data_IF_327417497973
#
_entry.id   IF_327417497973
#
_cell.length_a   1.000
_cell.length_b   1.000
_cell.length_c   1.000
_cell.angle_alpha   90.00
_cell.angle_beta   90.00
_cell.angle_gamma   90.00
#
_symmetry.space_group_name_H-M   'P 1'
#
loop_
_entity.id
_entity.type
_entity.pdbx_description
1 polymer ?
#
# COMPACT_ATOMS: atom_id res chain seq x y z
N UNK A 1 2.26 0.16 -2.20
CA UNK A 1 2.75 -1.87 -2.16
C UNK A 1 4.26 -1.77 -2.25
N UNK A 2 4.65 -1.40 -3.11
CA UNK A 2 6.13 -1.02 -3.89
C UNK A 2 6.95 -0.55 -2.43
N UNK A 3 6.98 0.80 -2.07
CA UNK A 3 7.24 1.05 -1.32
C UNK A 3 7.09 0.56 0.26
N UNK A 4 5.89 -0.04 0.78
CA UNK A 4 5.55 -0.73 1.92
C UNK A 4 6.59 -1.61 1.71
N UNK A 5 6.31 -2.70 0.96
CA UNK A 5 7.68 -4.14 0.71
C UNK A 5 9.07 -3.98 0.78
N UNK A 6 9.25 -2.50 0.32
CA UNK A 6 11.08 -2.25 -0.03
C UNK A 6 11.53 -1.95 1.30
N UNK A 7 10.09 -0.96 1.88
CA UNK A 7 10.91 -0.59 3.30
C UNK A 7 10.55 -1.53 4.62
N UNK A 8 9.87 -2.01 4.77
CA UNK A 8 9.35 -3.19 5.90
C UNK A 8 10.58 -4.22 5.35
N UNK A 9 11.37 -4.64 4.13
CA UNK A 9 12.37 -5.63 3.74
C UNK A 9 13.46 -4.62 4.25
N UNK A 10 13.80 -3.63 4.17
CA UNK A 10 14.88 -2.77 4.57
C UNK A 10 15.26 -3.23 6.20
N UNK A 11 14.00 -2.75 6.50
CA UNK A 11 14.11 -2.22 8.20
C UNK A 11 13.82 -4.31 8.42
N UNK A 12 13.49 -5.26 7.95
CA UNK A 12 13.86 -6.25 8.58
C UNK A 12 14.85 -6.96 8.54
N UNK A 13 15.95 -6.62 7.83
CA UNK A 13 17.23 -6.46 7.12
C UNK A 13 18.15 -6.05 8.33
N UNK A 14 17.99 -4.68 8.99
CA UNK A 14 18.44 -4.00 9.89
C UNK A 14 18.49 -5.01 11.12
N UNK A 15 17.35 -5.57 11.31
CA UNK A 15 17.21 -6.43 12.34
C UNK A 15 17.56 -8.09 12.44
N UNK A 16 18.28 -8.02 11.16
CA UNK A 16 19.44 -9.60 11.18
C UNK A 16 18.28 -10.03 10.20
N UNK A 17 17.12 -9.70 9.60
CA UNK A 17 16.40 -10.86 8.84
C UNK A 17 17.00 -10.64 7.46
N UNK A 18 17.08 -11.86 6.82
CA UNK A 18 17.34 -12.22 5.40
C UNK A 18 15.53 -12.43 5.09
N UNK A 19 15.76 -11.32 3.66
CA UNK A 19 14.43 -11.10 2.99
C UNK A 19 14.80 -11.38 1.11
N UNK A 20 14.13 -12.53 0.66
CA UNK A 20 14.06 -12.28 -0.84
C UNK A 20 12.39 -11.96 -1.56
N UNK A 21 12.66 -10.82 -1.85
CA UNK A 21 11.89 -10.35 -2.76
C UNK A 21 11.38 -10.99 -3.58
N UNK A 22 10.10 -11.64 -4.13
CA UNK A 22 10.03 -12.15 -5.56
C UNK A 22 9.15 -11.19 -6.45
N UNK A 23 9.27 -10.82 -7.78
CA UNK A 23 8.66 -9.94 -8.35
C UNK A 23 8.32 -10.38 -10.15
N UNK A 24 7.44 -10.26 -10.89
CA UNK A 24 7.30 -10.70 -12.09
C UNK A 24 8.21 -9.43 -12.97
N UNK A 25 9.35 -10.33 -13.68
CA UNK A 25 9.82 -9.08 -14.66
C UNK A 25 9.34 -9.11 -15.43
N UNK A 26 9.50 -7.55 -15.61
CA UNK A 26 9.35 -6.94 -16.49
C UNK A 26 9.49 -6.08 -17.57
N UNK A 27 10.78 -6.22 -17.75
CA UNK A 27 11.19 -6.02 -18.95
C UNK A 27 13.00 -7.37 -19.15
N UNK A 28 12.92 -7.30 -20.77
CA UNK A 28 14.27 -8.42 -20.72
C UNK A 28 15.58 -8.00 -20.35
N UNK A 29 15.60 -6.75 -20.24
CA UNK A 29 17.22 -5.94 -19.36
C UNK A 29 16.81 -6.34 -17.52
N UNK A 30 15.87 -7.23 -17.02
CA UNK A 30 15.67 -7.14 -15.64
C UNK A 30 16.83 -7.88 -15.14
N UNK A 31 17.58 -7.77 -14.58
CA UNK A 31 18.62 -8.85 -13.82
C UNK A 31 18.09 -9.69 -13.12
N UNK A 32 18.30 -10.97 -13.10
CA UNK A 32 17.02 -12.59 -12.22
C UNK A 32 17.33 -11.73 -11.17
N UNK A 33 18.87 -11.66 -10.63
CA UNK A 33 18.43 -11.41 -8.85
C UNK A 33 19.19 -9.75 -8.71
N UNK A 34 18.86 -9.05 -7.82
CA UNK A 34 19.33 -7.76 -7.95
C UNK A 34 19.53 -8.01 -5.87
N UNK A 35 20.76 -7.47 -5.74
CA UNK A 35 21.13 -7.17 -3.93
C UNK A 35 20.70 -5.46 -3.93
N UNK A 36 19.53 -5.10 -3.41
CA UNK A 36 19.50 -3.88 -2.62
C UNK A 36 19.96 -3.42 -1.93
N UNK A 37 19.95 -4.60 -0.85
CA UNK A 37 20.99 -4.18 0.27
C UNK A 37 21.26 -5.28 0.90
N UNK A 38 22.33 -5.32 1.71
CA UNK A 38 23.00 -6.49 2.68
C UNK A 38 21.26 -6.89 3.91
N UNK A 39 21.57 -7.97 3.31
CA UNK A 39 20.28 -8.94 3.57
C UNK A 39 18.74 -9.15 2.93
N UNK A 40 19.18 -8.11 1.87
CA UNK A 40 17.61 -7.99 1.04
C UNK A 40 18.15 -8.37 -0.44
N UNK A 41 17.44 -8.93 -1.07
CA UNK A 41 17.55 -9.59 -2.53
C UNK A 41 16.09 -9.91 -3.25
N UNK A 42 16.23 -9.19 -4.76
CA UNK A 42 15.13 -8.72 -5.27
C UNK A 42 15.29 -10.04 -6.44
N UNK A 43 14.55 -11.11 -6.37
CA UNK A 43 14.40 -12.07 -7.55
C UNK A 43 13.30 -11.67 -9.12
N UNK A 44 13.86 -11.60 -9.87
CA UNK A 44 12.83 -11.07 -11.34
C UNK A 44 12.39 -12.34 -12.15
N UNK A 45 11.20 -12.41 -11.64
CA UNK A 45 10.61 -13.98 -11.99
C UNK A 45 9.96 -13.57 -13.58
N UNK A 46 10.30 -14.62 -14.40
CA UNK A 46 9.97 -14.51 -15.80
C UNK A 46 8.52 -15.07 -15.74
N UNK A 47 7.57 -14.45 -16.08
CA UNK A 47 6.70 -15.32 -15.94
C UNK A 47 5.22 -14.20 -17.10
N UNK A 48 5.41 -15.13 -18.24
CA UNK A 48 4.60 -14.14 -19.75
C UNK A 48 5.12 -13.45 -20.68
N UNK A 49 5.28 -12.53 -20.92
CA UNK A 49 5.41 -10.97 -21.84
C UNK A 49 6.06 -10.24 -21.20
N UNK A 50 7.50 -9.77 -21.38
CA UNK A 50 8.15 -8.32 -20.42
C UNK A 50 6.91 -7.24 -20.74
N UNK A 51 6.36 -7.41 -21.88
CA UNK A 51 5.70 -5.82 -22.28
C UNK A 51 4.29 -5.94 -22.56
N UNK A 52 3.02 -5.14 -22.22
CA UNK A 52 2.19 -5.34 -22.98
C UNK A 52 0.84 -6.03 -22.70
N UNK A 53 1.48 -6.95 -21.10
CA UNK A 53 0.34 -7.55 -20.25
C UNK A 53 -0.17 -6.91 -19.29
N UNK A 54 -1.85 -7.02 -19.66
CA UNK A 54 -2.54 -6.04 -19.03
C UNK A 54 -2.41 -6.57 -17.78
N UNK A 55 -2.93 -5.27 -17.00
CA UNK A 55 -3.07 -6.38 -15.42
C UNK A 55 -4.46 -7.42 -14.80
N UNK A 56 -5.42 -7.19 -15.81
CA UNK A 56 -6.57 -8.02 -16.09
C UNK A 56 -6.07 -10.03 -16.89
N UNK A 57 -4.70 -9.69 -17.09
CA UNK A 57 -3.94 -10.76 -17.41
C UNK A 57 -2.80 -11.06 -17.11
N UNK A 58 -2.60 -10.91 -15.87
CA UNK A 58 -1.63 -11.39 -15.03
C UNK A 58 -2.03 -12.45 -13.80
N UNK A 59 -3.35 -13.26 -13.70
CA UNK A 59 -3.96 -14.08 -13.41
C UNK A 59 -3.50 -14.77 -13.94
N UNK A 60 -3.36 -14.87 -15.30
CA UNK A 60 -3.05 -16.35 -16.36
C UNK A 60 -1.73 -16.73 -16.25
N UNK A 61 -0.85 -15.57 -15.54
CA UNK A 61 1.06 -15.72 -15.22
C UNK A 61 1.13 -16.82 -14.43
N UNK A 62 0.09 -16.87 -13.48
CA UNK A 62 0.81 -17.38 -11.81
C UNK A 62 1.32 -18.71 -11.73
N UNK A 63 0.58 -19.44 -12.93
CA UNK A 63 1.52 -21.48 -12.99
C UNK A 63 2.80 -21.07 -12.90
N UNK A 64 3.48 -19.82 -14.28
CA UNK A 64 4.67 -19.97 -14.35
C UNK A 64 5.96 -18.84 -13.74
N UNK A 65 4.77 -18.16 -12.61
CA UNK A 65 5.47 -17.22 -11.99
C UNK A 65 5.79 -18.41 -10.41
N UNK A 66 4.56 -19.32 -9.83
CA UNK A 66 4.98 -19.97 -9.16
C UNK A 66 5.72 -21.05 -9.69
N UNK A 67 6.10 -21.20 -10.42
CA UNK A 67 6.72 -22.47 -10.91
C UNK A 67 8.63 -21.75 -11.06
N UNK A 68 8.57 -20.67 -11.01
CA UNK A 68 9.99 -19.77 -11.18
C UNK A 68 10.46 -19.48 -9.55
N UNK A 69 8.98 -19.00 -8.62
CA UNK A 69 9.25 -19.03 -7.04
C UNK A 69 10.09 -20.64 -6.59
N UNK A 70 9.24 -21.32 -6.82
CA UNK A 70 9.84 -23.36 -6.67
C UNK A 70 11.37 -23.75 -6.93
N UNK A 71 11.56 -22.93 -8.33
CA UNK A 71 12.81 -23.62 -8.76
C UNK A 71 13.59 -22.73 -8.27
N UNK A 72 13.55 -21.78 -7.56
CA UNK A 72 14.65 -20.11 -6.76
C UNK A 72 15.14 -21.20 -5.35
N UNK A 73 13.65 -21.53 -4.79
CA UNK A 73 13.73 -22.19 -3.40
C UNK A 73 14.66 -24.08 -3.54
N UNK A 74 14.62 -24.55 -4.53
CA UNK A 74 14.89 -25.61 -5.17
C UNK A 74 16.15 -25.74 -4.86
N UNK A 75 17.39 -24.45 -5.35
CA UNK A 75 18.49 -23.85 -5.39
C UNK A 75 19.61 -24.14 -4.04
N UNK A 76 18.47 -24.32 -2.90
CA UNK A 76 18.96 -24.24 -1.22
C UNK A 76 18.47 -25.41 -0.84
N UNK A 77 19.09 -25.29 0.42
CA UNK A 77 18.79 -26.52 1.32
C UNK A 77 17.07 -26.35 1.90
N UNK A 78 16.85 -27.34 1.70
CA UNK A 78 15.27 -27.62 2.74
C UNK A 78 15.13 -27.19 3.60
N UNK A 79 13.78 -26.33 3.71
CA UNK A 79 13.86 -25.12 4.96
C UNK A 79 14.36 -23.96 5.03
N UNK A 80 15.19 -23.74 3.45
CA UNK A 80 15.75 -22.04 4.00
C UNK A 80 15.09 -21.02 4.28
N UNK A 81 13.78 -21.29 4.00
CA UNK A 81 12.36 -20.45 4.30
C UNK A 81 11.35 -20.46 5.69
N UNK A 82 11.61 -19.54 6.78
CA UNK A 82 10.66 -19.52 8.05
C UNK A 82 9.39 -19.55 7.86
N UNK A 83 9.20 -18.72 6.24
CA UNK A 83 7.89 -18.54 6.57
C UNK A 83 7.80 -17.32 5.27
N UNK A 84 6.22 -16.91 4.15
CA UNK A 84 6.32 -16.89 3.30
C UNK A 84 5.34 -15.40 3.39
N UNK A 85 5.33 -13.72 2.92
CA UNK A 85 4.76 -12.83 3.51
C UNK A 85 3.98 -12.47 2.12
N UNK A 86 3.16 -12.77 1.81
CA UNK A 86 2.33 -12.17 0.43
C UNK A 86 2.19 -10.93 0.56
N UNK A 87 1.70 -10.20 -0.61
CA UNK A 87 1.28 -8.98 -0.75
C UNK A 87 0.46 -8.80 -1.98
N UNK A 88 -1.07 -8.10 -1.73
CA UNK A 88 -1.98 -8.57 -2.83
C UNK A 88 -2.42 -10.02 -3.01
N UNK A 89 -3.59 -10.29 -3.59
CA UNK A 89 -4.27 -11.09 -3.78
C UNK A 89 -3.34 -11.86 -4.79
N UNK A 90 -3.00 -11.63 -5.92
CA UNK A 90 -2.48 -12.55 -6.60
C UNK A 90 -1.04 -13.19 -6.34
N UNK A 91 -0.31 -12.51 -5.47
CA UNK A 91 0.98 -12.99 -4.54
C UNK A 91 0.09 -13.76 -2.94
N UNK A 92 -0.58 -13.50 -2.71
CA UNK A 92 -1.67 -14.61 -2.05
C UNK A 92 -1.76 -16.16 -3.02
N UNK A 93 -2.29 -16.20 -3.83
CA UNK A 93 -2.48 -16.95 -4.75
C UNK A 93 -1.05 -18.04 -4.85
N UNK A 94 0.21 -17.72 -5.12
CA UNK A 94 1.27 -17.96 -5.02
C UNK A 94 1.84 -18.45 -3.31
N UNK A 95 1.64 -17.73 -2.43
CA UNK A 95 2.06 -18.33 -1.48
C UNK A 95 1.76 -18.92 -0.27
N UNK A 96 -0.01 -19.19 -1.37
CA UNK A 96 -0.70 -20.58 -0.55
C UNK A 96 0.09 -21.90 -1.31
N UNK A 97 0.55 -21.83 -2.40
CA UNK A 97 1.25 -23.02 -2.84
C UNK A 97 2.71 -22.97 -2.48
N UNK A 98 3.10 -22.22 -1.72
CA UNK A 98 4.40 -21.97 -1.97
C UNK A 98 4.32 -22.80 -0.31
N UNK A 99 3.06 -21.97 0.41
CA UNK A 99 3.60 -22.46 1.92
C UNK A 99 3.08 -23.91 2.14
N UNK A 100 2.35 -24.64 1.16
CA UNK A 100 1.99 -26.08 1.25
C UNK A 100 3.39 -26.85 0.57
N UNK A 101 4.27 -26.35 -0.08
CA UNK A 101 4.98 -27.28 -0.89
C UNK A 101 6.44 -26.91 0.49
N UNK A 102 6.59 -25.68 1.01
CA UNK A 102 7.72 -25.51 2.05
C UNK A 102 7.64 -25.54 3.42
N UNK A 103 6.61 -26.08 3.88
CA UNK A 103 5.76 -25.92 4.79
C UNK A 103 6.16 -25.46 5.77
N UNK A 104 6.19 -23.88 5.53
CA UNK A 104 5.81 -23.19 6.18
C UNK A 104 4.84 -21.88 6.24
N UNK A 105 4.34 -21.17 7.63
CA UNK A 105 3.48 -20.43 7.58
C UNK A 105 3.27 -19.51 6.53
N UNK A 106 2.17 -18.95 6.17
CA UNK A 106 1.50 -17.81 4.83
C UNK A 106 1.16 -16.64 6.05
N UNK A 107 1.76 -15.37 5.75
CA UNK A 107 1.49 -14.31 5.78
C UNK A 107 1.13 -13.71 5.14
N UNK A 108 -0.17 -12.61 5.20
CA UNK A 108 -0.78 -11.76 3.96
C UNK A 108 -1.26 -10.65 4.23
N UNK A 109 -1.11 -9.87 3.41
CA UNK A 109 -1.36 -8.44 3.10
C UNK A 109 -1.90 -8.02 2.32
N UNK A 110 -3.20 -7.72 2.36
CA UNK A 110 -4.16 -7.56 1.09
C UNK A 110 -4.15 -6.39 0.33
N UNK A 111 -3.53 -5.00 1.04
CA UNK A 111 -3.34 -3.69 1.11
C UNK A 111 -4.53 -3.44 -0.10
N UNK A 112 -4.94 -3.91 -0.82
CA UNK A 112 -6.97 -3.49 -1.03
C UNK A 112 -7.25 -5.00 -1.02
N UNK A 113 -9.16 -4.01 -0.72
CA UNK A 113 -10.46 -5.68 -0.98
C UNK A 113 -10.87 -4.94 -2.21
N UNK A 114 -11.47 -5.97 -3.04
CA UNK A 114 -12.05 -5.88 -4.14
C UNK A 114 -14.00 -5.40 -3.67
N UNK A 115 -14.28 -6.24 -2.72
CA UNK A 115 -15.30 -5.49 -1.56
C UNK A 115 -15.37 -4.33 -1.27
N UNK A 116 -14.57 -3.71 -0.45
CA UNK A 116 -14.11 -2.43 0.06
C UNK A 116 -14.42 -1.68 -1.32
N UNK A 117 -13.24 -1.59 -2.35
CA UNK A 117 -13.63 -0.76 -3.80
C UNK A 117 -14.48 -0.90 -4.38
N UNK A 118 -15.57 -1.65 -4.87
CA UNK A 118 -17.13 -2.08 -4.89
C UNK A 118 -17.89 -1.26 -4.65
N UNK A 119 -17.69 -1.50 -3.13
CA UNK A 119 -18.88 -0.49 -1.85
C UNK A 119 -18.56 0.89 -2.61
N UNK A 120 -17.12 1.56 -2.53
CA UNK A 120 -16.86 2.88 -2.61
C UNK A 120 -16.55 3.51 -4.04
N UNK A 121 -17.21 2.61 -5.32
CA UNK A 121 -16.68 2.98 -6.46
C UNK A 121 -17.08 4.65 -6.60
N UNK A 122 -16.01 5.65 -6.88
CA UNK A 122 -16.05 7.09 -7.84
C UNK A 122 -17.40 6.95 -9.30
N UNK A 123 -18.09 8.51 -9.59
CA UNK A 123 -18.07 7.93 -10.68
C UNK A 123 -17.03 8.45 -11.70
N UNK A 124 -18.16 6.94 -12.77
CA UNK A 124 -16.98 6.66 -13.66
C UNK A 124 -15.81 5.57 -13.44
N UNK A 125 -16.21 4.74 -12.19
CA UNK A 125 -14.86 3.73 -11.82
C UNK A 125 -15.92 2.40 -12.44
N UNK A 126 -15.03 1.57 -12.26
CA UNK A 126 -15.71 -0.08 -13.18
C UNK A 126 -15.62 -0.54 -11.56
N UNK A 127 -16.60 -1.89 -11.37
CA UNK A 127 -15.98 -2.67 -10.40
C UNK A 127 -15.18 -3.99 -10.61
N UNK A 128 -14.35 -4.19 -9.69
CA UNK A 128 -13.57 -5.04 -9.82
C UNK A 128 -13.84 -6.45 -10.39
N UNK A 129 -13.04 -7.13 -10.83
CA UNK A 129 -13.45 -8.29 -11.45
C UNK A 129 -13.93 -9.48 -10.41
N UNK A 130 -15.39 -10.06 -10.52
CA UNK A 130 -15.22 -11.23 -9.63
C UNK A 130 -14.51 -12.01 -9.12
N UNK A 131 -13.72 -12.42 -10.28
CA UNK A 131 -12.29 -13.47 -9.75
C UNK A 131 -10.99 -12.65 -9.04
N UNK A 132 -11.31 -11.63 -8.78
CA UNK A 132 -10.62 -10.67 -8.09
C UNK A 132 -11.23 -11.33 -6.32
N UNK A 133 -12.39 -11.15 -5.90
CA UNK A 133 -13.34 -11.47 -4.79
C UNK A 133 -13.57 -12.38 -4.67
N UNK A 134 -13.16 -13.78 -5.54
CA UNK A 134 -13.38 -15.28 -5.31
C UNK A 134 -11.71 -15.22 -4.60
N UNK A 135 -10.29 -14.89 -5.43
CA UNK A 135 -9.41 -14.81 -5.29
C UNK A 135 -8.96 -14.50 -3.86
N UNK A 136 -9.26 -13.38 -3.66
CA UNK A 136 -8.77 -12.57 -1.95
C UNK A 136 -9.75 -13.56 -1.14
N UNK A 137 -10.92 -14.25 -1.43
CA UNK A 137 -11.57 -15.05 -0.58
C UNK A 137 -10.68 -16.39 0.11
N UNK A 138 -9.93 -16.64 -1.01
CA UNK A 138 -9.53 -18.07 -0.96
C UNK A 138 -7.63 -17.74 -0.55
N UNK A 139 -7.47 -16.70 -0.19
CA UNK A 139 -6.06 -16.12 0.04
C UNK A 139 -6.67 -15.87 1.71
N UNK A 140 -7.74 -14.96 2.10
CA UNK A 140 -7.99 -14.59 3.90
C UNK A 140 -8.30 -16.32 4.06
N UNK A 141 -8.74 -17.56 3.48
CA UNK A 141 -9.39 -18.43 4.35
C UNK A 141 -7.89 -19.24 4.39
N UNK A 142 -7.45 -19.50 3.66
CA UNK A 142 -5.81 -20.16 3.20
C UNK A 142 -4.53 -19.63 4.26
N UNK A 143 -4.41 -18.01 4.48
CA UNK A 143 -3.33 -17.61 5.17
C UNK A 143 -3.75 -17.91 6.71
N UNK A 144 -2.08 -18.41 7.19
CA UNK A 144 -2.40 -18.58 8.49
C UNK A 144 -2.37 -16.81 9.43
N UNK A 145 -1.80 -15.80 8.82
CA UNK A 145 -2.27 -14.46 9.78
C UNK A 145 -2.62 -13.53 8.09
N UNK A 146 -2.98 -12.73 8.75
CA UNK A 146 -3.42 -11.30 8.15
C UNK A 146 -3.08 -10.39 8.81
N UNK A 147 -2.29 -9.38 7.65
CA UNK A 147 -1.58 -8.14 8.04
C UNK A 147 -2.42 -7.07 7.67
N UNK A 148 -3.37 -6.28 8.36
CA UNK A 148 -4.26 -5.21 8.53
C UNK A 148 -3.38 -3.47 8.89
N UNK A 149 -3.71 -2.42 7.88
CA UNK A 149 -3.37 -1.41 7.84
C UNK A 149 -3.97 -0.76 9.04
N UNK A 150 -5.36 -0.97 9.58
CA UNK A 150 -6.03 -0.45 10.90
C UNK A 150 -7.04 -1.40 11.26
N UNK A 151 -7.73 -1.04 12.33
CA UNK A 151 -8.78 -1.34 12.75
C UNK A 151 -9.64 -1.67 11.69
N UNK A 152 -10.09 -0.40 11.56
CA UNK A 152 -11.32 -0.59 10.01
C UNK A 152 -10.74 -1.50 9.03
N UNK A 153 -9.47 -1.73 8.99
CA UNK A 153 -9.95 -2.74 8.13
C UNK A 153 -9.60 -4.21 8.14
N UNK A 154 -9.48 -4.68 8.94
CA UNK A 154 -9.64 -5.50 10.36
C UNK A 154 -10.91 -5.87 10.25
N UNK A 155 -12.18 -4.69 10.94
CA UNK A 155 -13.62 -5.27 10.70
C UNK A 155 -14.02 -5.49 9.18
N UNK A 156 -13.22 -5.20 7.99
CA UNK A 156 -13.92 -5.03 6.98
C UNK A 156 -13.69 -6.74 6.43
N UNK A 157 -12.05 -6.86 7.14
CA UNK A 157 -12.07 -8.65 6.89
C UNK A 157 -12.87 -9.24 7.27
N UNK A 158 -13.45 -9.20 8.58
CA UNK A 158 -14.56 -9.92 9.48
C UNK A 158 -15.66 -9.91 8.93
N UNK A 159 -16.13 -8.54 8.21
CA UNK A 159 -17.44 -8.49 7.67
C UNK A 159 -17.58 -8.85 6.23
N UNK A 160 -16.74 -8.85 5.54
CA UNK A 160 -16.66 -8.71 4.11
C UNK A 160 -16.57 -10.35 3.94
N UNK A 161 -15.31 -10.51 4.75
CA UNK A 161 -14.52 -12.42 3.77
C UNK A 161 -14.96 -13.63 5.10
N UNK A 162 -15.45 -12.96 5.98
CA UNK A 162 -15.27 -14.05 7.52
C UNK A 162 -14.00 -14.51 8.41
N UNK A 163 -13.84 -13.46 8.24
CA UNK A 163 -11.82 -14.05 8.17
C UNK A 163 -12.30 -13.99 9.69
N UNK A 164 -11.81 -14.62 10.43
CA UNK A 164 -11.44 -15.10 11.69
C UNK A 164 -10.35 -13.84 12.38
N UNK A 165 -11.00 -13.21 13.24
CA UNK A 165 -10.37 -11.74 13.97
C UNK A 165 -9.03 -12.59 14.73
N UNK A 166 -8.63 -13.84 15.40
CA UNK A 166 -7.82 -14.01 15.94
C UNK A 166 -6.79 -14.52 14.91
N UNK A 167 -6.66 -14.56 13.68
CA UNK A 167 -5.75 -14.78 12.71
C UNK A 167 -5.29 -13.01 12.25
N UNK A 168 -6.24 -12.00 12.55
CA UNK A 168 -5.90 -10.74 12.31
C UNK A 168 -4.70 -9.94 12.82
N UNK A 169 -3.59 -9.15 12.59
CA UNK A 169 -2.83 -8.42 13.36
C UNK A 169 -3.18 -6.87 12.47
N UNK A 170 -2.88 -5.95 13.48
CA UNK A 170 -3.08 -4.49 12.74
C UNK A 170 -1.65 -4.21 12.89
N UNK A 171 -0.81 -3.44 11.39
CA UNK A 171 0.54 -3.20 11.71
C UNK A 171 0.23 -1.87 10.80
N UNK A 172 0.36 -0.26 11.47
CA UNK A 172 0.25 0.49 10.63
C UNK A 172 1.45 0.49 9.87
N UNK A 173 1.11 0.87 8.62
CA UNK A 173 2.60 1.41 7.69
C UNK A 173 3.20 2.57 8.20
N UNK A 174 4.17 2.74 8.20
CA UNK A 174 5.75 3.92 8.45
C UNK A 174 5.62 4.32 7.80
N UNK A 175 6.17 5.93 7.88
CA UNK A 175 6.98 6.99 7.16
C UNK A 175 8.14 6.69 7.06
N UNK A 176 8.93 7.44 5.87
CA UNK A 176 10.55 7.43 6.01
C UNK A 176 10.87 9.07 6.49
N UNK A 177 10.83 8.87 7.96
CA UNK A 177 11.33 10.16 8.89
C UNK A 177 12.72 10.86 8.36
N UNK A 178 13.58 10.21 8.11
CA UNK A 178 14.90 10.83 7.38
C UNK A 178 14.69 11.37 6.54
N UNK A 179 13.97 11.16 5.28
CA UNK A 179 13.61 11.77 4.05
C UNK A 179 12.70 12.88 3.93
N UNK A 180 11.64 12.65 4.92
CA UNK A 180 10.10 13.28 4.92
C UNK A 180 10.41 13.88 6.52
N UNK A 181 10.79 15.46 6.45
CA UNK A 181 11.39 15.89 7.47
C UNK A 181 10.90 17.59 7.32
N UNK A 182 10.71 18.23 8.51
CA UNK A 182 10.82 19.65 8.49
C UNK A 182 12.00 20.42 7.75
N UNK A 183 11.50 21.32 7.54
CA UNK A 183 12.49 22.24 6.49
C UNK A 183 12.18 23.67 6.34
N UNK A 184 12.96 24.44 5.55
CA UNK A 184 13.05 25.71 4.99
C UNK A 184 12.10 26.00 4.07
N UNK A 185 10.43 25.87 4.58
CA UNK A 185 9.59 26.56 3.56
C UNK A 185 9.92 27.56 2.58
N UNK A 186 10.33 28.78 2.96
CA UNK A 186 10.95 29.35 2.32
C UNK A 186 11.90 29.13 1.31
N UNK A 187 12.98 28.30 1.21
CA UNK A 187 13.61 27.82 0.26
C UNK A 187 12.59 26.77 -0.70
N UNK A 188 11.47 25.76 -0.27
CA UNK A 188 10.94 24.71 -0.78
C UNK A 188 9.68 26.04 -1.91
N UNK A 189 9.24 26.88 -1.59
CA UNK A 189 8.69 28.35 -1.90
C UNK A 189 9.21 28.35 -3.26
N UNK A 190 10.61 29.25 -3.01
CA UNK A 190 11.24 29.45 -3.93
C UNK A 190 11.26 28.55 -5.04
N UNK A 191 11.81 27.46 -4.99
CA UNK A 191 12.10 26.35 -5.96
C UNK A 191 11.48 26.16 -6.63
N UNK A 192 9.41 26.43 -6.21
CA UNK A 192 8.86 26.27 -7.16
C UNK A 192 8.19 27.45 -7.82
N UNK A 193 8.70 28.12 -7.36
CA UNK A 193 8.26 29.62 -8.16
C UNK A 193 7.16 29.94 -7.27
N UNK A 194 7.20 29.96 -6.17
CA UNK A 194 5.64 30.46 -4.95
C UNK A 194 6.46 31.62 -4.21
N UNK A 195 5.38 32.44 -3.86
CA UNK A 195 5.44 33.88 -3.33
C UNK A 195 5.55 33.61 -2.27
N UNK A 196 5.82 34.53 -0.86
CA UNK A 196 6.23 33.59 0.36
C UNK A 196 5.34 33.57 1.11
N UNK A 197 3.70 34.60 0.95
CA UNK A 197 2.74 34.84 1.35
C UNK A 197 1.38 34.18 0.56
N UNK A 198 1.98 33.19 -0.09
CA UNK A 198 0.82 32.76 -1.02
C UNK A 198 0.08 31.44 -0.50
N UNK A 199 -1.25 31.30 -0.30
CA UNK A 199 -2.13 30.33 0.47
C UNK A 199 -1.91 28.75 -0.93
N UNK A 200 -1.06 28.16 -0.48
CA UNK A 200 -0.85 26.77 -1.17
C UNK A 200 -1.58 26.04 -0.57
N UNK A 201 -2.50 24.88 -1.62
CA UNK A 201 -2.87 23.53 -0.93
C UNK A 201 -2.30 22.78 -2.41
N UNK A 202 -1.65 21.35 -1.68
CA UNK A 202 -1.18 20.57 -2.16
C UNK A 202 -2.35 19.49 -2.70
N UNK A 203 -1.74 18.46 -3.88
CA UNK A 203 -2.31 17.55 -3.91
C UNK A 203 -1.79 16.41 -4.36
N UNK A 204 -0.89 15.37 -3.45
CA UNK A 204 -0.07 14.70 -4.12
C UNK A 204 -0.58 13.18 -4.33
N UNK A 205 -0.46 12.50 -5.08
CA UNK A 205 -0.89 10.58 -5.88
C UNK A 205 -1.22 10.84 -7.03
N UNK A 206 -1.65 9.76 -7.45
CA UNK A 206 -2.21 9.32 -9.08
C UNK A 206 -3.34 9.98 -8.86
N UNK A 207 -3.91 10.33 -10.40
CA UNK A 207 -4.48 11.34 -10.68
C UNK A 207 -5.83 9.95 -11.30
N UNK A 208 -6.59 9.98 -10.37
CA UNK A 208 -7.67 9.00 -10.47
C UNK A 208 -8.84 9.00 -10.07
N UNK A 209 -10.26 8.73 -10.60
CA UNK A 209 -11.57 9.17 -9.88
C UNK A 209 -11.77 8.44 -8.56
N UNK A 210 -10.84 7.60 -7.94
CA UNK A 210 -10.96 7.03 -6.53
C UNK A 210 -10.17 7.97 -5.66
N UNK A 211 -9.27 9.00 -5.96
CA UNK A 211 -8.38 9.99 -5.52
C UNK A 211 -9.27 11.37 -5.05
N UNK A 212 -10.35 11.40 -5.78
CA UNK A 212 -11.01 12.64 -5.85
C UNK A 212 -10.31 14.32 -5.70
N UNK A 213 -9.50 14.17 -7.18
CA UNK A 213 -8.70 15.83 -7.28
C UNK A 213 -9.54 16.49 -7.88
N UNK A 214 -10.80 16.00 -8.29
CA UNK A 214 -12.21 17.08 -9.06
C UNK A 214 -12.23 17.78 -7.45
N UNK A 215 -12.59 16.90 -6.50
CA UNK A 215 -13.19 17.51 -5.07
C UNK A 215 -12.77 18.53 -4.79
N UNK A 216 -11.28 18.27 -4.91
CA UNK A 216 -10.19 19.78 -4.27
C UNK A 216 -10.39 21.25 -4.97
N UNK A 217 -9.85 20.67 -6.74
CA UNK A 217 -10.87 21.41 -7.54
C UNK A 217 -11.63 22.69 -7.39
N UNK A 218 -12.85 21.98 -7.12
CA UNK A 218 -14.18 22.61 -7.13
C UNK A 218 -14.35 22.83 -5.50
N UNK A 219 -13.79 22.48 -4.59
CA UNK A 219 -13.40 23.28 -3.11
C UNK A 219 -12.44 24.86 -3.45
N UNK A 220 -11.54 24.56 -3.82
CA UNK A 220 -10.42 25.55 -4.22
C UNK A 220 -11.21 26.83 -5.43
N UNK A 221 -12.24 26.43 -6.32
CA UNK A 221 -13.03 27.47 -7.44
C UNK A 221 -13.42 28.60 -6.15
N UNK A 222 -13.76 28.33 -4.93
CA UNK A 222 -14.80 28.93 -4.02
C UNK A 222 -13.70 29.95 -2.89
N UNK A 223 -12.25 29.57 -3.02
CA UNK A 223 -11.42 30.31 -2.63
C UNK A 223 -10.79 30.72 -3.24
N UNK A 224 -10.49 32.07 -3.51
CA UNK A 224 -10.27 32.98 -4.67
C UNK A 224 -8.76 33.33 -4.36
N UNK A 225 -8.34 33.63 -3.12
CA UNK A 225 -6.78 33.36 -2.82
C UNK A 225 -5.83 32.33 -2.72
N UNK A 226 -6.25 31.25 -3.66
CA UNK A 226 -5.71 30.10 -3.21
C UNK A 226 -5.02 29.49 -4.83
N UNK A 227 -3.76 28.94 -4.48
CA UNK A 227 -2.97 28.58 -5.43
C UNK A 227 -3.31 26.56 -5.31
N UNK A 228 -3.48 26.02 -6.53
CA UNK A 228 -3.73 24.72 -6.11
C UNK A 228 -2.29 23.77 -7.02
N UNK A 229 -1.55 23.02 -5.86
CA UNK A 229 -0.80 22.23 -6.83
C UNK A 229 -0.66 20.72 -6.79
N UNK A 230 -0.94 20.36 -7.98
CA UNK A 230 -1.60 19.00 -8.30
C UNK A 230 -0.03 18.18 -8.51
N UNK A 231 0.43 17.27 -7.82
CA UNK A 231 1.84 16.40 -7.97
C UNK A 231 1.48 14.95 -8.26
N UNK A 232 1.58 14.55 -9.99
CA UNK A 232 1.14 13.28 -9.97
C UNK A 232 0.82 12.87 -11.30
N UNK A 233 0.55 11.73 -11.83
CA UNK A 233 -0.27 11.42 -13.29
C UNK A 233 -0.78 10.70 -13.41
N UNK A 234 -1.46 9.97 -14.58
CA UNK A 234 -2.92 9.37 -14.59
C UNK A 234 -2.39 8.23 -14.61
N UNK A 235 -3.42 7.32 -13.82
CA UNK A 235 -3.06 6.38 -13.70
C UNK A 235 -4.85 5.11 -13.18
N UNK A 236 -4.83 3.58 -13.95
CA UNK A 236 -5.69 2.85 -13.90
C UNK A 236 -7.57 3.81 -14.73
N UNK A 237 -8.28 4.12 -13.91
CA UNK A 237 -9.43 4.13 -14.54
C UNK A 237 -9.28 6.21 -15.29
N UNK A 238 -8.02 6.79 -14.41
CA UNK A 238 -7.87 7.80 -14.75
C UNK A 238 -7.21 7.68 -16.14
N UNK A 239 -6.79 6.82 -16.61
CA UNK A 239 -6.05 7.17 -17.99
C UNK A 239 -6.69 7.19 -19.16
N UNK A 240 -8.43 7.01 -19.20
CA UNK A 240 -9.11 7.04 -19.83
C UNK A 240 -9.49 8.74 -19.99
N UNK A 241 -9.32 9.70 -19.66
CA UNK A 241 -9.32 10.76 -19.10
C UNK A 241 -8.44 11.59 -18.67
N UNK A 242 -6.97 11.73 -19.01
CA UNK A 242 -5.58 12.15 -18.80
C UNK A 242 -5.62 13.76 -18.40
N UNK A 243 -6.11 14.31 -19.43
CA UNK A 243 -6.44 15.95 -19.02
C UNK A 243 -7.79 16.25 -18.54
N UNK A 244 -8.76 15.66 -17.58
CA UNK A 244 -9.58 15.82 -17.15
C UNK A 244 -9.91 16.92 -16.12
N UNK A 245 -8.58 16.46 -15.22
CA UNK A 245 -8.59 17.93 -14.25
C UNK A 245 -8.27 19.32 -14.71
N UNK A 246 -7.49 19.04 -15.68
CA UNK A 246 -6.78 20.27 -16.80
C UNK A 246 -8.28 21.34 -16.98
N UNK A 247 -9.00 20.47 -18.03
CA UNK A 247 -10.44 20.97 -18.43
C UNK A 247 -11.67 21.62 -17.45
N UNK A 248 -11.44 20.55 -16.28
CA UNK A 248 -12.01 21.36 -15.19
C UNK A 248 -11.57 22.40 -14.88
N UNK A 249 -10.34 22.45 -14.69
CA UNK A 249 -9.30 23.96 -13.63
C UNK A 249 -10.44 25.07 -14.84
N UNK A 250 -9.88 24.67 -15.95
CA UNK A 250 -10.38 25.93 -17.34
C UNK A 250 -11.46 26.08 -16.87
N UNK A 251 -12.61 24.65 -17.19
CA UNK A 251 -14.56 25.21 -16.97
C UNK A 251 -14.83 26.01 -15.20
N UNK A 252 -13.90 25.83 -14.52
CA UNK A 252 -14.04 26.17 -12.92
C UNK A 252 -13.53 28.09 -13.18
N UNK A 253 -13.05 27.88 -13.92
CA UNK A 253 -12.01 29.28 -14.47
C UNK A 253 -11.02 29.65 -12.99
N UNK A 254 -10.56 28.91 -12.74
CA UNK A 254 -8.89 28.57 -11.98
C UNK A 254 -7.62 28.13 -12.40
N UNK A 255 -7.66 28.14 -14.15
CA UNK A 255 -6.61 27.42 -14.42
C UNK A 255 -4.88 28.33 -14.24
N UNK A 256 -5.48 29.64 -13.93
CA UNK A 256 -3.95 30.30 -13.76
C UNK A 256 -3.58 29.88 -12.00
N UNK A 257 -4.59 29.44 -11.14
CA UNK A 257 -4.03 29.28 -9.94
C UNK A 257 -3.89 27.92 -10.06
N UNK A 258 -3.76 26.90 -11.03
CA UNK A 258 -3.37 25.24 -10.57
C UNK A 258 -2.20 25.10 -11.22
N UNK A 259 -1.74 24.25 -10.40
CA UNK A 259 -0.36 24.09 -11.65
C UNK A 259 0.18 22.69 -11.11
N UNK A 260 -0.05 22.05 -12.19
CA UNK A 260 0.16 20.52 -12.85
C UNK A 260 1.64 20.07 -12.54
N UNK A 261 2.02 19.32 -11.45
CA UNK A 261 3.66 18.30 -11.73
C UNK A 261 3.08 16.89 -12.30
N UNK A 262 4.46 16.60 -12.83
CA UNK A 262 4.28 15.48 -13.27
C UNK A 262 4.64 14.47 -12.08
N UNK A 263 4.52 13.36 -11.98
CA UNK A 263 5.20 12.26 -10.71
C UNK A 263 6.31 12.94 -10.55
N UNK A 264 6.50 13.15 -9.11
CA UNK A 264 8.03 13.75 -8.86
C UNK A 264 8.92 12.38 -8.38
N UNK A 265 10.03 12.86 -7.93
CA UNK A 265 10.78 11.79 -7.05
C UNK A 265 10.70 12.03 -5.41
N UNK A 266 10.87 10.88 -4.49
CA UNK A 266 10.21 11.42 -3.18
C UNK A 266 11.38 13.01 -2.79
N UNK A 267 12.18 13.53 -2.84
CA UNK A 267 13.47 14.08 -2.43
C UNK A 267 12.56 15.92 -3.36
N UNK A 268 11.92 15.34 -4.09
CA UNK A 268 10.66 16.71 -5.09
C UNK A 268 9.41 16.80 -4.17
N UNK A 269 9.00 15.60 -3.75
CA UNK A 269 7.53 15.70 -3.09
C UNK A 269 7.83 16.28 -1.67
N UNK A 270 8.91 16.10 -1.13
CA UNK A 270 9.60 16.51 0.17
C UNK A 270 9.73 18.70 0.42
N UNK A 271 9.91 18.85 -1.04
CA UNK A 271 9.63 20.36 -1.15
C UNK A 271 8.16 20.98 -1.36
N UNK A 272 7.68 19.94 -2.14
CA UNK A 272 6.17 20.30 -2.41
C UNK A 272 5.39 20.32 -1.11
N UNK A 273 5.34 19.08 -0.35
CA UNK A 273 4.99 19.20 0.77
C UNK A 273 5.24 20.36 2.23
N UNK A 274 6.59 20.94 2.37
CA UNK A 274 7.24 21.80 2.64
C UNK A 274 6.58 23.40 2.08
N UNK A 275 6.38 23.04 0.77
CA UNK A 275 6.20 24.79 0.40
C UNK A 275 4.76 25.03 0.77
N UNK A 276 3.58 23.78 0.80
CA UNK A 276 2.19 23.86 0.95
C UNK A 276 1.75 24.02 2.11
N UNK A 277 0.53 25.47 2.76
CA UNK A 277 0.05 25.20 3.94
C UNK A 277 -0.63 24.15 4.09
N UNK A 278 -1.21 23.33 3.53
CA UNK A 278 -1.81 21.92 3.82
C UNK A 278 -1.83 21.25 2.68
N UNK A 279 -2.27 19.89 2.80
CA UNK A 279 -2.16 19.13 2.03
C UNK A 279 -3.64 18.22 2.21
N UNK A 280 -4.25 18.39 1.00
CA UNK A 280 -5.70 17.99 0.92
C UNK A 280 -5.81 16.48 0.22
N UNK A 281 -6.38 15.58 0.81
CA UNK A 281 -6.36 13.87 0.47
C UNK A 281 -8.11 13.51 0.60
N UNK A 282 -8.77 13.91 -0.83
CA UNK A 282 -10.47 13.95 -0.68
C UNK A 282 -10.74 12.38 -1.69
N UNK A 283 -9.67 11.72 -0.99
CA UNK A 283 -9.86 10.14 -1.34
C UNK A 283 -11.76 9.44 -1.10
N UNK A 284 -12.37 8.94 -2.22
CA UNK A 284 -13.29 7.88 -1.60
C UNK A 284 -12.87 6.62 -0.88
N UNK A 285 -11.60 6.16 -0.64
CA UNK A 285 -11.21 5.08 -0.55
C UNK A 285 -9.77 5.02 0.21
N UNK A 286 -9.70 4.89 0.79
CA UNK A 286 -7.75 4.39 1.27
C UNK A 286 -7.59 3.59 2.36
N UNK A 287 -6.66 2.52 2.39
CA UNK A 287 -6.38 1.92 3.41
C UNK A 287 -5.54 2.84 4.70
N UNK A 288 -4.79 3.31 4.20
CA UNK A 288 -3.93 4.14 5.51
C UNK A 288 -3.81 5.30 5.23
N UNK A 289 -3.11 6.24 3.72
CA UNK A 289 -2.74 7.23 3.61
C UNK A 289 -1.61 7.84 3.98
N UNK A 290 -0.56 7.18 3.40
CA UNK A 290 0.69 7.24 3.43
C UNK A 290 0.93 8.72 2.88
N UNK A 291 0.36 9.37 1.75
CA UNK A 291 0.80 10.68 1.36
C UNK A 291 0.03 11.58 2.73
N UNK A 292 -0.92 11.24 3.44
CA UNK A 292 -1.19 12.30 4.82
C UNK A 292 -0.31 12.27 5.73
N UNK A 293 0.78 10.66 6.03
CA UNK A 293 1.52 11.26 6.86
C UNK A 293 3.04 11.66 6.75
N UNK A 294 3.43 11.13 5.51
CA UNK A 294 4.35 12.01 4.50
C UNK A 294 4.51 13.79 4.39
N UNK A 295 3.08 14.40 4.29
CA UNK A 295 2.59 15.57 4.47
C UNK A 295 3.17 16.14 5.93
N UNK A 296 2.88 15.38 6.79
CA UNK A 296 2.65 15.56 8.63
C UNK A 296 3.91 15.31 8.66
N UNK A 297 4.56 14.77 8.02
CA UNK A 297 6.15 14.55 8.93
C UNK A 297 7.35 15.56 8.13
N UNK A 298 6.52 16.33 6.97
CA UNK A 298 7.57 17.54 6.78
C UNK A 298 6.50 18.82 7.52
N UNK A 299 5.98 18.72 8.25
CA UNK A 299 4.83 19.47 9.09
C UNK A 299 4.57 20.69 8.27
N UNK A 300 3.33 19.54 7.32
CA UNK A 300 2.52 20.21 6.76
C UNK A 300 0.75 19.47 7.28
N UNK A 301 0.08 20.27 7.72
CA UNK A 301 -1.18 19.57 7.62
C UNK A 301 -2.24 19.31 6.81
N UNK A 302 -2.68 18.66 7.10
CA UNK A 302 -3.32 17.81 6.27
C UNK A 302 -5.20 18.16 6.07
N UNK A 303 -5.86 18.18 5.20
CA UNK A 303 -7.49 18.47 5.10
C UNK A 303 -7.53 16.77 4.36
N UNK A 304 -8.32 16.20 5.06
CA UNK A 304 -8.66 14.74 4.72
C UNK A 304 -10.14 14.01 4.53
N UNK A 305 -10.39 13.16 3.80
CA UNK A 305 -12.13 12.56 3.87
C UNK A 305 -11.81 11.45 5.09
N UNK A 306 -12.84 11.62 5.71
CA UNK A 306 -12.85 10.69 7.27
C UNK A 306 -13.21 9.60 6.83
N UNK A 307 -12.45 8.80 5.74
CA UNK A 307 -12.49 7.45 4.94
C UNK A 307 -11.63 6.13 5.43
N UNK A 308 -11.81 5.00 5.68
CA UNK A 308 -10.82 4.12 5.38
C UNK A 308 -9.71 4.32 6.69
N UNK A 309 -8.42 4.04 6.44
CA UNK A 309 -7.59 4.64 7.33
C UNK A 309 -7.00 6.48 7.36
N UNK A 310 -7.82 6.92 7.05
CA UNK A 310 -7.30 8.73 7.13
C UNK A 310 -7.87 9.07 8.56
N UNK A 311 -8.57 8.54 9.47
CA UNK A 311 -8.87 8.96 10.67
C UNK A 311 -7.87 8.41 11.13
N UNK A 312 -7.25 7.57 11.39
CA UNK A 312 -6.01 6.59 11.78
C UNK A 312 -4.75 8.03 11.34
N UNK A 313 -4.64 8.21 10.50
CA UNK A 313 -3.35 8.51 9.92
C UNK A 313 -3.20 10.33 9.95
N UNK A 314 -4.51 10.93 10.31
CA UNK A 314 -4.60 12.21 11.02
C UNK A 314 -5.54 12.18 11.96
N UNK A 315 -4.88 13.03 12.57
CA UNK A 315 -5.87 13.35 14.00
C UNK A 315 -6.52 14.64 13.61
N UNK A 316 -8.07 14.42 13.73
CA UNK A 316 -8.61 15.64 13.85
C UNK A 316 -8.61 16.96 14.94
N UNK A 317 -8.69 18.30 14.42
CA UNK A 317 -8.65 19.10 15.16
C UNK A 317 -7.08 19.53 15.49
N UNK A 318 -6.02 18.23 15.51
CA UNK A 318 -4.81 18.62 15.76
C UNK A 318 -3.31 18.74 14.91
N UNK A 319 -3.68 17.35 14.16
CA UNK A 319 -2.56 17.32 13.11
C UNK A 319 -2.64 17.71 11.59
N UNK A 320 -4.64 17.92 11.56
CA UNK A 320 -5.54 18.15 10.41
C UNK A 320 -6.56 18.48 10.76
N UNK A 321 -7.51 18.05 9.42
CA UNK A 321 -9.07 18.17 9.50
C UNK A 321 -9.56 17.06 8.69
N UNK A 322 -10.43 16.51 9.43
CA UNK A 322 -11.22 15.51 8.81
C UNK A 322 -12.73 16.00 8.38
N UNK A 323 -13.03 15.59 7.14
CA UNK A 323 -14.60 16.27 6.16
C UNK A 323 -14.98 15.05 6.09
N UNK A 324 -16.39 15.03 6.68
CA UNK A 324 -17.31 14.16 6.31
C UNK A 324 -17.96 14.12 4.71
N UNK A 325 -17.72 13.46 3.98
CA UNK A 325 -18.33 13.59 2.15
C UNK A 325 -17.11 13.75 1.52
N UNK A 326 -17.83 14.67 0.51
CA UNK A 326 -17.14 14.80 -0.29
C UNK A 326 -17.56 16.21 -1.16
N UNK A 327 -18.56 16.97 -0.42
CA UNK A 327 -19.23 17.88 -0.83
C UNK A 327 -18.10 18.97 -1.05
N UNK A 328 -18.13 19.75 -2.44
CA UNK A 328 -17.06 20.76 -2.22
C UNK A 328 -17.47 22.02 -1.44
N UNK A 329 -18.52 22.68 -1.03
CA UNK A 329 -18.62 23.26 0.04
C UNK A 329 -18.09 23.05 1.32
N UNK A 330 -18.59 21.56 1.62
CA UNK A 330 -17.65 21.64 3.25
C UNK A 330 -16.17 21.21 3.07
N UNK A 331 -15.64 21.02 2.14
CA UNK A 331 -14.16 20.91 1.95
C UNK A 331 -13.39 22.37 1.57
N UNK A 332 -14.51 23.26 1.02
CA UNK A 332 -13.77 24.81 1.05
C UNK A 332 -13.56 24.95 2.31
N UNK A 333 -14.91 25.20 3.15
CA UNK A 333 -15.32 25.71 4.55
C UNK A 333 -14.26 24.77 5.50
N UNK A 334 -13.90 23.58 5.31
CA UNK A 334 -12.87 23.03 5.80
C UNK A 334 -11.58 23.59 5.57
N UNK A 335 -11.19 23.47 4.64
CA UNK A 335 -9.37 23.97 4.13
C UNK A 335 -9.82 25.76 4.57
N UNK A 336 -10.92 27.00 4.06
CA UNK A 336 -10.80 28.14 4.50
C UNK A 336 -10.55 28.16 6.06
N UNK A 337 -11.34 27.34 7.20
CA UNK A 337 -11.28 27.71 8.43
C UNK A 337 -9.70 27.07 8.83
N UNK A 338 -9.18 26.62 8.17
CA UNK A 338 -7.49 26.27 8.81
C UNK A 338 -7.27 27.05 7.90
N UNK A 339 -6.75 27.74 7.06
CA UNK A 339 -6.08 29.60 6.67
C UNK A 339 -6.52 30.11 8.10
N UNK A 340 -7.68 30.55 8.05
CA UNK A 340 -8.41 31.68 9.20
C UNK A 340 -7.76 31.04 10.65
N UNK A 341 -7.28 29.90 11.00
CA UNK A 341 -6.63 29.72 12.28
C UNK A 341 -5.45 29.46 11.89
N UNK A 342 -4.62 30.07 11.17
CA UNK A 342 -3.20 29.53 10.80
C UNK A 342 -2.78 27.97 10.44
N UNK A 343 -2.52 27.50 9.32
CA UNK A 343 -1.79 25.88 9.52
C UNK A 343 -1.07 25.82 9.87
N UNK A 344 0.18 27.01 10.20
CA UNK A 344 1.16 26.72 11.18
C UNK A 344 1.36 26.47 12.58
N UNK A 345 -0.23 26.52 13.03
CA UNK A 345 -0.74 26.26 14.34
C UNK A 345 -0.86 24.87 14.95
N UNK A 346 -0.95 23.67 13.61
CA UNK A 346 -0.54 22.52 13.82
C UNK A 346 0.28 21.76 13.51
N UNK A 347 1.58 22.46 12.60
CA UNK A 347 3.00 21.97 12.28
C UNK A 347 3.59 21.35 12.90
N UNK A 348 3.93 21.38 14.39
CA UNK A 348 4.82 21.20 15.66
C UNK A 348 4.14 19.57 15.79
N UNK A 349 2.24 19.62 16.15
CA UNK A 349 1.34 18.23 16.33
C UNK A 349 1.46 17.84 14.88
N UNK A 350 1.45 17.99 13.86
CA UNK A 350 1.46 17.19 12.62
C UNK A 350 2.52 16.28 12.99
N UNK A 351 3.70 17.03 12.97
CA UNK A 351 5.26 16.32 12.82
C UNK A 351 4.95 15.19 14.03
N UNK A 352 4.86 14.98 15.48
CA UNK A 352 4.81 14.54 16.38
C UNK A 352 3.78 13.62 16.43
N UNK A 353 2.46 13.37 15.83
CA UNK A 353 1.71 12.61 14.78
C UNK A 353 2.55 11.62 14.07
N UNK A 354 2.86 11.78 12.99
CA UNK A 354 3.64 11.34 12.31
C UNK A 354 5.30 10.82 12.55
N UNK A 355 5.51 10.90 13.56
CA UNK A 355 6.71 10.02 14.12
C UNK A 355 6.01 9.02 14.83
N UNK A 356 4.96 8.85 15.54
CA UNK A 356 4.23 7.49 15.82
C UNK A 356 4.21 6.62 14.29
N UNK A 357 4.42 6.88 13.38
CA UNK A 357 4.31 5.79 12.58
C UNK A 357 5.71 5.82 11.84
N UNK A 358 6.14 4.90 12.32
CA UNK A 358 7.62 4.43 11.83
C UNK A 358 7.83 3.01 11.23
N UNK A 359 8.77 2.81 10.35
CA UNK A 359 8.77 1.62 9.84
C UNK A 359 9.58 0.72 10.49
N UNK A 360 9.99 1.16 11.81
CA UNK A 360 10.60 0.23 12.88
C UNK A 360 9.23 -0.40 13.54
N UNK A 361 8.52 0.64 13.69
CA UNK A 361 6.90 0.13 14.57
C UNK A 361 6.27 -0.81 13.56
N UNK A 362 6.52 -0.23 12.24
CA UNK A 362 5.45 -1.56 11.79
C UNK A 362 6.34 -2.87 11.62
N UNK A 363 7.62 -3.08 11.20
CA UNK A 363 8.32 -3.86 11.75
C UNK A 363 7.76 -4.46 12.84
N UNK A 364 7.96 -4.36 14.17
CA UNK A 364 7.71 -4.79 15.74
C UNK A 364 6.88 -5.76 15.68
N UNK A 365 5.61 -5.18 14.88
CA UNK A 365 4.38 -5.48 14.99
C UNK A 365 4.32 -6.37 13.75
N UNK A 366 5.12 -6.44 12.56
CA UNK A 366 5.39 -8.02 11.63
C UNK A 366 6.23 -8.96 12.40
N UNK A 367 7.25 -9.15 12.81
CA UNK A 367 7.99 -9.82 13.59
C UNK A 367 7.17 -10.27 14.72
N UNK A 368 6.09 -9.43 15.35
CA UNK A 368 4.80 -10.06 16.63
C UNK A 368 4.43 -11.36 15.79
N UNK A 369 3.68 -10.68 14.95
CA UNK A 369 2.68 -12.05 13.78
C UNK A 369 3.32 -12.73 13.20
N UNK A 370 4.63 -13.00 12.64
CA UNK A 370 5.72 -13.87 12.11
C UNK A 370 5.89 -14.90 13.43
N UNK A 371 6.33 -14.51 14.46
CA UNK A 371 6.34 -15.20 15.63
C UNK A 371 5.49 -16.31 15.83
N UNK A 372 4.21 -15.69 15.95
CA UNK A 372 2.76 -16.10 16.05
C UNK A 372 2.54 -17.40 14.78
N UNK A 373 2.50 -16.74 13.89
CA UNK A 373 2.60 -17.57 12.70
C UNK A 373 3.21 -18.85 13.08
N UNK A 374 4.44 -18.91 12.79
CA UNK A 374 5.22 -20.16 13.10
C UNK A 374 4.85 -20.90 13.96
N UNK A 375 4.62 -19.99 15.30
CA UNK A 375 4.17 -21.51 16.34
C UNK A 375 3.07 -21.31 15.89
N UNK A 376 1.60 -21.41 15.60
CA UNK A 376 0.45 -22.03 15.52
C UNK A 376 0.98 -22.84 14.33
N UNK A 377 1.33 -22.91 13.42
CA UNK A 377 1.74 -23.72 12.31
C UNK A 377 2.29 -24.88 12.43
N UNK A 378 2.99 -24.80 13.03
CA UNK A 378 4.26 -25.34 14.08
C UNK A 378 3.11 -26.70 14.70
N UNK A 379 2.49 -25.83 15.59
CA UNK A 379 1.38 -26.88 16.76
C UNK A 379 0.12 -27.14 16.00
N UNK A 380 -0.02 -27.23 14.57
CA UNK A 380 -0.84 -27.75 14.13
C UNK A 380 -0.36 -29.10 13.35
N UNK A 381 0.81 -28.86 12.73
CA UNK A 381 1.62 -30.16 11.71
C UNK A 381 1.95 -30.97 13.22
N UNK A 382 2.42 -30.79 13.86
CA UNK A 382 2.83 -31.59 15.13
C UNK A 382 2.16 -32.20 15.81
N UNK A 383 0.80 -31.77 15.38
CA UNK A 383 -0.54 -32.96 15.87
C UNK A 383 -0.68 -33.81 15.34
N UNK A 384 -0.50 -33.72 13.86
CA UNK A 384 -0.62 -34.52 12.66
C UNK A 384 0.05 -36.11 12.58
N UNK A 385 1.37 -35.50 13.38
CA UNK A 385 2.00 -37.20 13.57
C UNK A 385 1.43 -38.10 14.40
N UNK A 386 0.48 -38.93 13.70
CA UNK A 386 -0.20 -39.69 14.48
C UNK A 386 0.87 -41.23 14.49
N UNK A 387 1.39 -41.14 15.56
CA UNK A 387 2.10 -42.89 15.53
C UNK A 387 1.82 -44.05 14.84
N UNK A 388 2.23 -44.16 13.22
CA UNK A 388 2.33 -45.43 13.13
C UNK A 388 2.47 -46.26 13.80
N UNK A 389 1.41 -46.86 13.83
CA UNK A 389 0.96 -48.64 14.45
C UNK A 389 1.80 -49.54 13.58
N UNK A 390 2.95 -49.92 13.67
CA UNK A 390 4.15 -50.77 13.40
C UNK A 390 3.02 -52.00 13.14
N UNK A 391 1.95 -52.13 11.99
CA UNK A 391 1.24 -53.64 11.95
C UNK A 391 2.41 -53.88 10.72
N UNK A 392 3.39 -54.91 10.89
CA UNK A 392 4.17 -55.94 9.68
C UNK A 392 3.54 -56.40 9.00
N UNK A 393 3.18 -56.00 8.02
CA UNK A 393 2.84 -57.06 6.53
C UNK A 393 3.93 -56.86 5.94
N UNK A 394 4.84 -57.40 5.52
CA UNK A 394 5.76 -57.60 4.41
C UNK A 394 4.72 -57.87 3.44
N UNK A 395 4.60 -57.20 2.22
CA UNK A 395 4.35 -57.82 1.06
C UNK A 395 5.49 -58.26 -0.12
N UNK A 396 6.06 -59.14 -0.16
CA UNK A 396 6.88 -59.98 -0.68
C UNK A 396 6.15 -59.66 -2.55
N UNK A 397 6.72 -58.42 -3.36
CA UNK A 397 6.53 -58.72 -4.65
C UNK A 397 7.68 -60.33 -5.24
N UNK A 398 7.06 -61.30 -5.21
CA UNK A 398 8.04 -62.00 -6.72
C UNK A 398 7.99 -61.75 -8.04
N UNK A 399 8.79 -60.82 -8.22
CA UNK A 399 9.38 -61.33 -10.02
C UNK A 399 9.28 -62.03 -10.59
N UNK A 400 7.98 -62.52 -11.50
CA UNK A 400 8.25 -63.63 -12.26
C UNK A 400 8.60 -62.95 -13.50
N UNK A 401 9.89 -62.76 -14.28
CA UNK A 401 10.39 -63.16 -15.29
C UNK A 401 10.40 -64.12 -16.40
N UNK A 402 9.42 -64.36 -17.09
CA UNK A 402 9.98 -65.31 -18.68
C UNK A 402 9.54 -65.03 -19.44
N UNK A 403 10.12 -64.66 -20.35
CA UNK A 403 9.94 -65.02 -21.93
C UNK A 403 9.04 -64.31 -23.05
#
# INVERSE_FOLDING_TARGET
MNVYVLQTALELARRGVEVEIFTRATTSADAPVVRVAPGVLVRNVVAGPFEGLDKHDLPTQLCAFTAGVLRAEATHEPGYYDIVHSHYWLSGQVGWLTRDRWAVPLVHTAHTLAAVKNASLAIGDQPEPPLRSVGEQQVVDEADRLIVNTEYEAQQLVSLHNADPDRIDVAHPGVDLATFTPGDRGAARRSLGLAADEKVIAFIGRIQPLKAPDVLLRAAAKLPDVRVLIAGGPSGSGLANPDGLVRLADELGITDRVTFLPPQSRERLVEVYRAADMVAVPSYAESFGLVAVEAQACGTPVVAAAVGGLPVAVRDGVSGVLVDGHDPDDWAAAMGGLFDRGPQTMRAAAVEHAATFSWAHTVDALLASYGRAITDYRARHQRVEVPSRRTGRRFSIRRGIRA
#
